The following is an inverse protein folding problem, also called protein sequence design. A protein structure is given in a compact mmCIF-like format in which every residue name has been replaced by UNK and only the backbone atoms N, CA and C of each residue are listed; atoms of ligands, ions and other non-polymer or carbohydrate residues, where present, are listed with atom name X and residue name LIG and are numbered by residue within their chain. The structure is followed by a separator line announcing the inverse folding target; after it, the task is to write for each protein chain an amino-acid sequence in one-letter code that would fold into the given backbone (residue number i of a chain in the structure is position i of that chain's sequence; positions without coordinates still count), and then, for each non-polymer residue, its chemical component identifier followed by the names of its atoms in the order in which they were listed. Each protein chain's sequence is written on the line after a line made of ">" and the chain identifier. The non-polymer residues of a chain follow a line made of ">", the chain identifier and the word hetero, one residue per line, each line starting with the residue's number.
data_IF_473458346087
#
_entry.id   IF_473458346087
#
_cell.length_a   1.000
_cell.length_b   1.000
_cell.length_c   1.000
_cell.angle_alpha   90.00
_cell.angle_beta   90.00
_cell.angle_gamma   90.00
#
_symmetry.space_group_name_H-M   'P 1'
#
loop_
_entity.id
_entity.type
_entity.pdbx_description
1 polymer ?
#
# COMPACT_ATOMS: atom_id res chain seq x y z
N UNK A 1 5.94 0.61 -6.81
CA UNK A 1 5.55 -0.67 -6.28
C UNK A 1 5.09 -0.89 -5.01
N UNK A 2 4.25 -0.37 -4.65
CA UNK A 2 4.18 -1.27 -2.87
C UNK A 2 3.17 -1.96 -3.18
N UNK A 3 2.13 -2.26 -4.23
CA UNK A 3 1.21 -3.60 -3.71
C UNK A 3 1.85 -4.99 -3.45
N UNK A 4 3.11 -5.44 -4.17
CA UNK A 4 3.40 -6.80 -3.01
C UNK A 4 3.70 -6.01 -1.58
N UNK A 5 4.11 -5.13 -1.11
CA UNK A 5 4.31 -5.07 0.31
C UNK A 5 2.38 -5.13 0.74
N UNK A 6 1.74 -4.59 0.29
CA UNK A 6 0.26 -4.92 0.79
C UNK A 6 0.20 -6.33 0.60
N UNK A 7 0.19 -7.25 -0.20
CA UNK A 7 0.02 -8.77 -0.05
C UNK A 7 0.49 -9.48 1.13
N UNK A 8 1.55 -8.72 1.50
CA UNK A 8 2.33 -9.40 2.64
C UNK A 8 1.89 -9.30 4.21
N UNK A 9 1.59 -7.55 3.99
CA UNK A 9 1.52 -7.25 5.12
C UNK A 9 -0.03 -6.23 4.98
N UNK A 10 -1.01 -6.18 4.67
CA UNK A 10 -2.19 -5.63 4.84
C UNK A 10 -2.53 -4.26 5.82
N UNK A 11 -2.42 -5.10 6.60
CA UNK A 11 -1.69 -3.76 8.19
C UNK A 11 -1.06 -3.51 8.73
N UNK A 12 0.24 -2.92 7.39
CA UNK A 12 1.51 -2.52 7.55
C UNK A 12 1.24 -1.15 8.03
N UNK A 13 1.81 -0.08 9.18
CA UNK A 13 1.75 0.88 9.39
C UNK A 13 3.30 1.37 9.60
N UNK A 14 3.44 2.52 8.70
CA UNK A 14 4.46 3.50 8.28
C UNK A 14 5.00 3.95 9.93
N UNK A 15 5.83 4.48 9.99
CA UNK A 15 6.15 4.97 11.45
C UNK A 15 5.82 6.07 11.80
N UNK A 16 5.24 7.04 10.42
CA UNK A 16 5.00 8.33 10.35
C UNK A 16 2.75 8.03 10.99
N UNK A 17 2.23 6.91 11.48
CA UNK A 17 1.26 6.34 11.66
C UNK A 17 0.42 6.43 10.61
N UNK A 18 0.86 6.25 9.19
CA UNK A 18 0.04 6.58 8.18
C UNK A 18 -0.02 4.70 8.04
N UNK A 19 -1.50 4.09 7.35
CA UNK A 19 -1.21 3.30 6.91
C UNK A 19 -0.79 2.78 5.16
N UNK A 20 -0.34 1.56 5.18
CA UNK A 20 -0.11 1.29 3.53
C UNK A 20 -1.13 1.11 2.79
N UNK A 21 -2.62 0.87 3.27
CA UNK A 21 -3.61 1.44 2.70
C UNK A 21 -3.88 3.00 2.48
N UNK A 22 -3.90 3.58 3.40
CA UNK A 22 -4.25 5.34 3.14
C UNK A 22 -3.18 5.60 2.12
N UNK A 23 -1.79 5.29 2.27
CA UNK A 23 -1.11 5.71 1.23
C UNK A 23 -0.82 4.92 -0.06
N UNK A 24 -1.71 4.01 -0.24
CA UNK A 24 -1.66 3.32 -1.93
C UNK A 24 -3.15 4.17 -2.39
N UNK A 25 -3.96 4.58 -1.19
CA UNK A 25 -5.36 5.47 -1.59
C UNK A 25 -4.97 6.80 -1.93
N UNK A 26 -3.97 7.54 -1.37
CA UNK A 26 -3.88 9.04 -1.22
C UNK A 26 -2.98 8.92 -2.73
N UNK A 27 -1.83 8.31 -2.98
CA UNK A 27 -0.85 8.29 -4.24
C UNK A 27 -2.32 7.78 -5.35
N UNK A 28 -3.63 7.36 -5.38
CA UNK A 28 -4.19 7.29 -6.37
C UNK A 28 -3.66 5.65 -7.38
N UNK A 29 -2.39 5.02 -7.21
CA UNK A 29 -2.10 3.88 -7.49
C UNK A 29 -2.82 2.81 -7.60
N UNK A 30 -3.04 2.66 -9.37
CA UNK A 30 -4.05 1.95 -9.11
C UNK A 30 -2.81 0.74 -9.44
N UNK A 31 -4.47 -0.75 -8.34
CA UNK A 31 -3.53 -2.08 -8.29
C UNK A 31 -2.75 -2.09 -9.97
N UNK A 32 -1.84 -2.14 -9.81
CA UNK A 32 -0.91 -3.28 -11.41
C UNK A 32 -2.09 -4.46 -11.57
N UNK A 33 -2.57 -3.99 -12.89
CA UNK A 33 -3.70 -5.42 -12.90
C UNK A 33 -2.64 -7.05 -13.09
N UNK A 34 -1.73 -6.67 -13.45
CA UNK A 34 -0.67 -7.89 -13.48
C UNK A 34 0.63 -7.74 -12.88
N UNK A 35 1.27 -8.51 -11.58
CA UNK A 35 2.73 -8.75 -11.76
C UNK A 35 2.77 -9.92 -11.89
#
# INVERSE_FOLDING_TARGET
>A
MLWPLFEIAPDLIFPDGISLHQHLTHLGAAKPAHW
#
